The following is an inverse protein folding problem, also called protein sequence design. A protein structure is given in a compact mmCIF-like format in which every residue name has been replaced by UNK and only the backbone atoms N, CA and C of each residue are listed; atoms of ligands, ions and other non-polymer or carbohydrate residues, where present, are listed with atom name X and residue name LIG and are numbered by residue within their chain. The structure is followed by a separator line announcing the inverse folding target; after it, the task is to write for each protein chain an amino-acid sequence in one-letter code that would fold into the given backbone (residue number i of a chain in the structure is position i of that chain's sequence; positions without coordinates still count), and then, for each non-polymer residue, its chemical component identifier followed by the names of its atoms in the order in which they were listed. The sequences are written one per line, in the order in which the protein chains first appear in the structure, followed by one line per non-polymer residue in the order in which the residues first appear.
data_IF_218738707937
#
_entry.id   IF_218738707937
#
_cell.length_a   1.000
_cell.length_b   1.000
_cell.length_c   1.000
_cell.angle_alpha   90.00
_cell.angle_beta   90.00
_cell.angle_gamma   90.00
#
_symmetry.space_group_name_H-M   'P 1'
#
loop_
_entity.id
_entity.type
_entity.pdbx_description
1 polymer ?
2 non-polymer ?
3 water ?
#
# COMPACT_ATOMS: atom_id res chain seq x y z
N UNK A 21 -2.58 9.11 27.74
CA UNK A 21 -2.29 10.34 26.95
C UNK A 21 -0.76 10.72 27.02
N UNK A 22 0.11 9.70 27.09
CA UNK A 22 1.57 9.84 26.93
C UNK A 22 2.29 8.47 26.97
N UNK A 23 3.20 8.21 26.02
CA UNK A 23 3.96 6.93 25.97
C UNK A 23 5.49 7.10 25.94
N UNK A 24 6.22 6.02 26.24
CA UNK A 24 7.69 6.04 26.20
C UNK A 24 8.25 4.92 25.31
N UNK A 25 9.16 5.28 24.41
CA UNK A 25 9.68 4.37 23.39
C UNK A 25 11.19 4.51 23.33
N UNK A 26 11.89 3.52 23.88
CA UNK A 26 13.33 3.59 24.08
C UNK A 26 13.71 4.79 24.96
N UNK A 27 12.91 4.93 26.04
CA UNK A 27 13.12 5.94 27.10
C UNK A 27 12.39 7.25 26.86
N UNK A 28 12.54 7.75 25.64
CA UNK A 28 11.93 8.98 25.17
C UNK A 28 10.41 9.01 25.30
N UNK A 29 9.88 10.19 25.57
CA UNK A 29 8.47 10.29 25.90
C UNK A 29 7.69 11.07 24.86
N UNK A 30 6.64 10.45 24.35
CA UNK A 30 5.82 11.07 23.32
C UNK A 30 4.42 11.35 23.86
N UNK A 31 3.94 12.57 23.60
CA UNK A 31 2.64 13.03 24.03
C UNK A 31 1.70 12.84 22.89
N UNK A 32 0.66 12.05 23.13
CA UNK A 32 -0.33 11.77 22.09
C UNK A 32 -1.09 13.04 21.79
N UNK A 33 -1.42 13.30 20.53
CA UNK A 33 -2.46 14.29 20.18
C UNK A 33 -3.76 13.59 19.85
N UNK A 34 -3.78 12.72 18.85
CA UNK A 34 -4.98 11.95 18.60
C UNK A 34 -4.69 10.59 17.99
N UNK A 35 -5.71 9.76 17.87
CA UNK A 35 -5.59 8.46 17.26
C UNK A 35 -5.90 8.57 15.79
N UNK A 36 -4.90 8.32 14.97
CA UNK A 36 -5.01 8.59 13.54
C UNK A 36 -5.02 7.32 12.73
N UNK A 37 -5.50 6.23 13.35
CA UNK A 37 -5.50 4.92 12.68
C UNK A 37 -5.66 3.74 13.63
N UNK A 38 -6.30 2.66 13.14
CA UNK A 38 -6.49 1.42 13.92
C UNK A 38 -6.91 0.19 13.09
N UNK A 39 -6.48 -0.98 13.54
CA UNK A 39 -6.67 -2.26 12.84
C UNK A 39 -6.16 -3.35 13.75
N UNK A 40 -6.34 -4.62 13.40
CA UNK A 40 -5.86 -5.74 14.22
C UNK A 40 -5.78 -5.45 15.72
N UNK A 41 -4.66 -5.80 16.34
CA UNK A 41 -4.41 -5.45 17.74
C UNK A 41 -3.41 -4.31 17.75
N UNK A 42 -3.78 -3.22 17.08
CA UNK A 42 -2.88 -2.11 16.82
C UNK A 42 -3.57 -0.74 16.63
N UNK A 43 -3.15 0.21 17.44
CA UNK A 43 -3.57 1.58 17.26
C UNK A 43 -2.44 2.36 16.57
N UNK A 44 -2.80 3.41 15.85
CA UNK A 44 -1.82 4.38 15.44
C UNK A 44 -2.16 5.74 15.93
N UNK A 45 -1.22 6.38 16.64
CA UNK A 45 -1.39 7.71 17.18
C UNK A 45 -0.52 8.70 16.47
N UNK A 46 -0.97 9.97 16.48
CA UNK A 46 -0.20 11.14 16.11
C UNK A 46 0.36 11.79 17.37
N UNK A 47 1.65 12.09 17.44
CA UNK A 47 2.18 12.42 18.76
C UNK A 47 3.29 13.45 18.70
N UNK A 48 3.74 13.93 19.86
CA UNK A 48 4.83 14.94 19.90
C UNK A 48 5.96 14.46 20.76
N UNK A 49 7.19 14.64 20.29
CA UNK A 49 8.32 14.24 21.08
C UNK A 49 8.60 15.34 22.08
N UNK A 50 9.78 15.30 22.69
CA UNK A 50 10.19 16.25 23.72
C UNK A 50 10.41 17.63 23.09
N UNK A 51 11.12 17.67 21.95
CA UNK A 51 11.36 18.93 21.21
C UNK A 51 10.15 19.45 20.43
N UNK A 52 8.94 19.05 20.82
CA UNK A 52 7.70 19.49 20.15
C UNK A 52 7.64 19.15 18.67
N UNK A 53 8.23 18.00 18.32
CA UNK A 53 8.20 17.43 16.97
C UNK A 53 7.13 16.34 16.81
N UNK A 54 6.58 16.27 15.61
CA UNK A 54 5.48 15.36 15.33
C UNK A 54 5.94 14.00 14.73
N UNK A 55 5.26 12.94 15.18
CA UNK A 55 5.50 11.58 14.71
C UNK A 55 4.21 10.81 14.77
N UNK A 56 4.27 9.64 14.17
CA UNK A 56 3.23 8.64 14.28
C UNK A 56 3.85 7.45 15.00
N UNK A 57 3.08 6.93 15.94
CA UNK A 57 3.43 5.71 16.64
C UNK A 57 2.36 4.69 16.36
N UNK A 58 2.81 3.49 16.07
CA UNK A 58 1.94 2.40 15.89
C UNK A 58 2.24 1.58 17.09
N UNK A 59 1.22 1.40 17.92
CA UNK A 59 1.29 0.50 19.03
C UNK A 59 0.71 -0.75 18.51
N UNK A 60 1.44 -1.84 18.67
CA UNK A 60 0.91 -3.15 18.35
C UNK A 60 0.89 -4.00 19.61
N UNK A 61 -0.20 -4.74 19.75
CA UNK A 61 -0.42 -5.53 20.94
C UNK A 61 -0.14 -7.01 20.71
N UNK A 62 0.71 -7.58 21.58
CA UNK A 62 1.22 -8.92 21.37
C UNK A 62 0.76 -9.95 22.38
N UNK A 63 -0.01 -9.53 23.37
CA UNK A 63 -0.38 -10.41 24.46
C UNK A 63 -1.21 -11.60 23.98
N UNK A 64 -1.88 -11.47 22.82
CA UNK A 64 -2.58 -12.63 22.22
C UNK A 64 -1.90 -13.23 20.97
N UNK A 65 -0.62 -12.91 20.77
CA UNK A 65 0.11 -13.26 19.55
C UNK A 65 0.69 -14.65 19.56
N UNK A 66 0.20 -15.51 18.68
CA UNK A 66 0.79 -16.85 18.50
C UNK A 66 2.21 -16.73 17.97
N UNK A 67 2.94 -17.84 17.94
CA UNK A 67 4.33 -17.78 17.54
C UNK A 67 4.54 -17.31 16.12
N UNK A 68 3.89 -17.94 15.16
CA UNK A 68 4.14 -17.55 13.77
C UNK A 68 3.82 -16.08 13.62
N UNK A 69 2.72 -15.66 14.21
CA UNK A 69 2.37 -14.28 14.17
C UNK A 69 3.57 -13.48 14.68
N UNK A 70 4.00 -13.73 15.90
CA UNK A 70 5.16 -13.05 16.47
C UNK A 70 6.41 -12.99 15.58
N UNK A 71 6.56 -13.96 14.68
CA UNK A 71 7.68 -13.92 13.78
C UNK A 71 7.38 -12.96 12.63
N UNK A 72 6.27 -13.24 11.98
CA UNK A 72 5.74 -12.37 10.97
C UNK A 72 5.93 -10.88 11.33
N UNK A 73 5.60 -10.50 12.57
CA UNK A 73 5.80 -9.11 12.99
C UNK A 73 7.29 -8.77 13.08
N UNK A 74 8.08 -9.59 13.75
CA UNK A 74 9.53 -9.38 13.75
C UNK A 74 10.15 -9.27 12.34
N UNK A 75 9.67 -10.11 11.43
CA UNK A 75 10.10 -10.07 10.04
C UNK A 75 9.76 -8.74 9.39
N UNK A 76 8.49 -8.41 9.44
CA UNK A 76 8.00 -7.25 8.76
C UNK A 76 8.79 -6.05 9.25
N UNK A 77 9.12 -6.02 10.54
CA UNK A 77 9.88 -4.88 11.14
C UNK A 77 11.34 -4.90 10.69
N UNK A 78 11.91 -6.10 10.70
CA UNK A 78 13.23 -6.32 10.18
C UNK A 78 13.38 -5.62 8.86
N UNK A 79 12.38 -5.79 8.00
CA UNK A 79 12.46 -5.36 6.62
C UNK A 79 12.15 -3.91 6.52
N UNK A 80 11.32 -3.41 7.41
CA UNK A 80 10.89 -2.04 7.26
C UNK A 80 12.09 -1.24 7.56
N UNK A 81 12.73 -1.63 8.64
CA UNK A 81 13.96 -1.05 9.06
C UNK A 81 15.00 -1.14 7.98
N UNK A 82 15.11 -2.30 7.33
CA UNK A 82 16.19 -2.46 6.35
C UNK A 82 16.06 -1.54 5.16
N UNK A 83 14.95 -1.69 4.45
CA UNK A 83 14.74 -0.97 3.21
C UNK A 83 14.42 0.50 3.46
N UNK A 84 14.69 0.97 4.66
CA UNK A 84 14.80 2.41 4.86
C UNK A 84 15.83 2.99 3.88
N UNK A 85 17.08 2.57 3.99
CA UNK A 85 18.11 3.28 3.21
C UNK A 85 17.98 2.95 1.76
N UNK A 86 17.36 1.84 1.43
CA UNK A 86 17.19 1.47 0.04
C UNK A 86 16.08 2.27 -0.63
N UNK A 87 15.31 3.10 0.08
CA UNK A 87 14.40 4.07 -0.59
C UNK A 87 13.48 4.92 0.30
N UNK A 88 13.29 6.14 -0.17
CA UNK A 88 12.54 7.12 0.55
C UNK A 88 11.08 7.07 0.15
N UNK A 89 10.68 6.14 -0.72
CA UNK A 89 9.25 5.93 -0.97
C UNK A 89 8.75 4.82 -0.07
N UNK A 90 9.35 4.71 1.12
CA UNK A 90 8.91 3.77 2.13
C UNK A 90 8.86 4.48 3.46
N UNK A 91 7.71 4.40 4.10
CA UNK A 91 7.51 5.20 5.29
C UNK A 91 8.78 5.15 6.21
N UNK A 92 9.27 6.28 6.68
CA UNK A 92 10.45 6.27 7.56
C UNK A 92 10.04 5.57 8.82
N UNK A 93 11.00 4.90 9.45
CA UNK A 93 10.84 4.25 10.76
C UNK A 93 12.00 4.71 11.55
N UNK A 94 11.75 5.50 12.56
CA UNK A 94 12.85 6.15 13.26
C UNK A 94 13.33 5.27 14.37
N UNK A 95 12.41 4.60 15.06
CA UNK A 95 12.75 3.75 16.18
C UNK A 95 11.61 2.83 16.56
N UNK A 96 11.97 1.78 17.28
CA UNK A 96 10.99 0.91 17.88
C UNK A 96 11.50 0.28 19.16
N UNK A 97 10.54 -0.01 20.04
CA UNK A 97 10.76 -0.77 21.26
C UNK A 97 9.89 -1.99 21.11
N UNK A 98 10.39 -3.13 21.59
CA UNK A 98 9.65 -4.37 21.42
C UNK A 98 9.83 -5.35 22.60
N UNK A 99 8.70 -5.91 23.04
CA UNK A 99 8.70 -6.75 24.21
C UNK A 99 7.70 -7.80 23.92
N UNK A 100 7.40 -8.61 24.93
CA UNK A 100 6.59 -9.79 24.72
C UNK A 100 5.10 -9.43 24.64
N UNK A 101 4.77 -8.23 25.12
CA UNK A 101 3.37 -7.77 25.16
C UNK A 101 3.05 -6.73 24.07
N UNK A 102 4.04 -5.89 23.75
CA UNK A 102 3.85 -4.87 22.77
C UNK A 102 5.02 -4.55 21.84
N UNK A 103 4.66 -4.00 20.70
CA UNK A 103 5.58 -3.29 19.83
C UNK A 103 5.14 -1.82 19.73
N UNK A 104 6.10 -0.91 19.84
CA UNK A 104 5.89 0.51 19.52
C UNK A 104 6.82 0.90 18.40
N UNK A 105 6.28 1.59 17.42
CA UNK A 105 7.03 1.95 16.24
C UNK A 105 6.95 3.43 16.01
N UNK A 106 8.09 4.10 15.93
CA UNK A 106 8.07 5.52 15.73
C UNK A 106 8.35 5.84 14.29
N UNK A 107 7.31 6.19 13.56
CA UNK A 107 7.44 6.54 12.16
C UNK A 107 7.20 8.02 11.97
N UNK A 108 7.41 8.52 10.75
CA UNK A 108 7.02 9.90 10.43
C UNK A 108 5.51 9.96 10.38
N UNK A 109 4.96 11.14 10.70
CA UNK A 109 3.53 11.33 10.57
C UNK A 109 3.18 11.88 9.22
N UNK A 110 2.40 11.11 8.47
CA UNK A 110 1.91 11.56 7.18
C UNK A 110 0.70 12.43 7.33
N UNK A 111 0.22 12.93 6.21
CA UNK A 111 -0.97 13.79 6.18
C UNK A 111 -2.26 12.95 6.18
N UNK A 112 -2.28 11.93 5.35
CA UNK A 112 -3.43 11.08 5.23
C UNK A 112 -3.00 9.87 4.41
N UNK A 113 -3.65 8.73 4.63
CA UNK A 113 -3.46 7.61 3.73
C UNK A 113 -4.14 7.90 2.40
N UNK A 114 -3.67 7.26 1.35
CA UNK A 114 -4.24 7.48 0.04
C UNK A 114 -5.73 7.28 0.04
N UNK A 115 -6.17 6.20 0.67
CA UNK A 115 -7.54 5.74 0.49
C UNK A 115 -8.56 6.69 1.08
N UNK A 116 -8.18 7.32 2.19
CA UNK A 116 -9.04 8.30 2.81
C UNK A 116 -9.16 9.50 1.89
N UNK A 117 -8.05 9.86 1.29
CA UNK A 117 -7.98 11.07 0.51
C UNK A 117 -8.64 10.85 -0.84
N UNK A 118 -8.46 9.68 -1.44
CA UNK A 118 -9.13 9.42 -2.70
C UNK A 118 -10.62 9.58 -2.47
N UNK A 119 -11.13 9.07 -1.36
CA UNK A 119 -12.55 9.23 -1.06
C UNK A 119 -12.97 10.71 -1.07
N UNK A 120 -12.37 11.54 -0.21
CA UNK A 120 -12.70 12.99 -0.17
C UNK A 120 -12.47 13.75 -1.49
N UNK A 121 -11.45 13.36 -2.24
CA UNK A 121 -10.98 14.17 -3.38
C UNK A 121 -11.92 14.06 -4.57
N UNK A 122 -12.17 15.24 -5.16
CA UNK A 122 -13.19 15.45 -6.18
C UNK A 122 -12.86 14.66 -7.44
N UNK A 123 -11.93 15.21 -8.23
CA UNK A 123 -11.16 14.46 -9.22
C UNK A 123 -9.70 14.83 -8.94
N UNK A 124 -8.78 14.07 -9.55
CA UNK A 124 -7.36 14.17 -9.21
C UNK A 124 -6.62 14.82 -10.37
N UNK A 125 -5.96 15.92 -10.08
CA UNK A 125 -5.14 16.58 -11.08
C UNK A 125 -4.24 15.56 -11.80
N UNK A 126 -4.40 15.41 -13.12
CA UNK A 126 -3.55 14.47 -13.84
C UNK A 126 -2.07 14.42 -13.44
N UNK A 127 -1.44 15.56 -13.18
CA UNK A 127 -0.02 15.58 -12.84
C UNK A 127 0.25 14.90 -11.49
N UNK A 128 -0.52 15.27 -10.47
CA UNK A 128 -0.53 14.58 -9.15
C UNK A 128 -0.67 13.05 -9.30
N UNK A 129 -1.65 12.59 -10.07
CA UNK A 129 -1.93 11.16 -10.18
C UNK A 129 -0.78 10.42 -10.82
N UNK A 130 -0.14 11.03 -11.79
CA UNK A 130 1.04 10.44 -12.42
C UNK A 130 2.20 10.47 -11.46
N UNK A 131 2.40 11.60 -10.80
CA UNK A 131 3.40 11.65 -9.75
C UNK A 131 3.22 10.53 -8.76
N UNK A 132 1.99 10.37 -8.25
CA UNK A 132 1.71 9.31 -7.27
C UNK A 132 2.05 7.92 -7.82
N UNK A 133 1.57 7.62 -9.01
CA UNK A 133 1.91 6.36 -9.66
C UNK A 133 3.43 6.16 -9.67
N UNK A 134 4.22 7.20 -9.94
CA UNK A 134 5.66 7.00 -9.98
C UNK A 134 6.16 6.52 -8.63
N UNK A 135 5.62 7.04 -7.55
CA UNK A 135 6.02 6.58 -6.21
C UNK A 135 5.55 5.18 -5.88
N UNK A 136 4.33 4.83 -6.26
CA UNK A 136 3.89 3.46 -6.08
C UNK A 136 4.91 2.49 -6.70
N UNK A 137 5.27 2.70 -7.95
CA UNK A 137 6.28 1.90 -8.59
C UNK A 137 7.64 1.95 -7.93
N UNK A 138 8.09 3.12 -7.47
CA UNK A 138 9.45 3.19 -6.93
C UNK A 138 9.42 2.25 -5.71
N UNK A 139 8.53 2.55 -4.77
CA UNK A 139 8.31 1.74 -3.57
C UNK A 139 8.18 0.25 -3.83
N UNK A 140 7.22 -0.11 -4.65
CA UNK A 140 6.95 -1.50 -4.86
C UNK A 140 8.15 -2.12 -5.52
N UNK A 141 8.72 -1.47 -6.51
CA UNK A 141 9.92 -2.01 -7.18
C UNK A 141 11.02 -2.30 -6.18
N UNK A 142 11.26 -1.40 -5.22
CA UNK A 142 12.23 -1.67 -4.15
C UNK A 142 11.98 -3.02 -3.43
N UNK A 143 10.77 -3.22 -2.94
CA UNK A 143 10.51 -4.44 -2.18
C UNK A 143 10.66 -5.72 -3.03
N UNK A 144 10.50 -5.61 -4.34
CA UNK A 144 10.59 -6.80 -5.19
C UNK A 144 12.02 -7.19 -5.40
N UNK A 145 12.85 -6.17 -5.55
CA UNK A 145 14.28 -6.33 -5.46
C UNK A 145 14.73 -7.11 -4.23
N UNK A 146 14.05 -6.92 -3.11
CA UNK A 146 14.47 -7.61 -1.93
C UNK A 146 13.78 -8.90 -1.67
N UNK A 147 13.05 -9.41 -2.65
CA UNK A 147 12.41 -10.69 -2.47
C UNK A 147 10.97 -10.56 -2.03
N UNK A 148 10.52 -9.37 -1.62
CA UNK A 148 9.11 -9.28 -1.13
C UNK A 148 8.01 -9.02 -2.18
N UNK A 149 7.05 -9.92 -2.28
CA UNK A 149 5.85 -9.60 -3.00
C UNK A 149 4.82 -9.17 -1.97
N UNK A 150 4.20 -8.03 -2.17
CA UNK A 150 3.27 -7.56 -1.16
C UNK A 150 1.99 -8.36 -1.24
N UNK A 151 1.51 -8.63 -2.45
CA UNK A 151 0.38 -9.53 -2.61
C UNK A 151 -0.88 -9.16 -1.81
N UNK A 152 -1.09 -7.85 -1.59
CA UNK A 152 -2.30 -7.29 -0.96
C UNK A 152 -2.37 -5.72 -0.98
N UNK A 153 -1.98 -5.12 -2.11
CA UNK A 153 -1.92 -3.69 -2.16
C UNK A 153 -3.34 -3.11 -2.34
N UNK A 154 -3.67 -2.15 -1.49
CA UNK A 154 -4.84 -1.33 -1.67
C UNK A 154 -4.41 0.08 -1.40
N UNK A 155 -5.28 1.03 -1.71
CA UNK A 155 -4.92 2.39 -1.46
C UNK A 155 -4.48 2.63 -0.03
N UNK A 156 -5.23 2.06 0.91
CA UNK A 156 -4.96 2.14 2.35
C UNK A 156 -3.49 1.94 2.78
N UNK A 157 -2.72 1.20 1.99
CA UNK A 157 -1.34 0.90 2.28
C UNK A 157 -0.33 2.04 2.03
N UNK A 158 -0.79 3.10 1.38
CA UNK A 158 0.07 4.21 0.99
C UNK A 158 -0.29 5.47 1.70
N UNK A 159 0.72 6.19 2.12
CA UNK A 159 0.54 7.35 2.96
C UNK A 159 1.18 8.52 2.25
N UNK A 160 0.42 9.61 2.14
CA UNK A 160 0.92 10.87 1.59
C UNK A 160 1.73 11.58 2.67
N UNK A 161 2.99 11.86 2.37
CA UNK A 161 3.75 12.76 3.20
C UNK A 161 4.27 13.81 2.28
N UNK A 162 4.26 15.08 2.68
CA UNK A 162 4.77 16.17 1.84
C UNK A 162 4.49 15.94 0.35
N UNK A 163 3.20 15.74 0.05
CA UNK A 163 2.72 15.41 -1.33
C UNK A 163 3.49 14.34 -2.09
N UNK A 164 4.14 13.47 -1.34
CA UNK A 164 4.95 12.39 -1.84
C UNK A 164 4.34 11.13 -1.22
N UNK A 165 4.44 10.00 -1.89
CA UNK A 165 3.73 8.78 -1.48
C UNK A 165 4.62 7.65 -0.99
N UNK A 166 4.29 7.05 0.14
CA UNK A 166 5.20 6.06 0.68
C UNK A 166 4.47 4.79 1.07
N UNK A 167 5.10 3.66 0.78
CA UNK A 167 4.57 2.40 1.19
C UNK A 167 4.75 2.31 2.69
N UNK A 168 3.69 1.83 3.34
CA UNK A 168 3.68 1.72 4.77
C UNK A 168 4.19 0.40 5.23
N UNK A 169 3.69 -0.65 4.59
CA UNK A 169 3.90 -1.99 5.07
C UNK A 169 4.31 -2.92 3.88
N UNK A 170 4.78 -4.15 4.15
CA UNK A 170 5.10 -5.13 3.07
C UNK A 170 4.22 -6.40 2.96
N UNK A 171 3.02 -6.33 3.51
CA UNK A 171 2.14 -7.51 3.63
C UNK A 171 2.71 -8.80 4.25
N UNK A 172 3.76 -8.65 5.05
CA UNK A 172 4.55 -9.78 5.58
C UNK A 172 3.94 -10.28 6.87
N UNK A 173 3.41 -9.37 7.67
CA UNK A 173 2.81 -9.70 8.94
C UNK A 173 1.38 -10.20 8.78
N UNK A 174 0.99 -11.08 9.71
CA UNK A 174 -0.35 -11.65 9.74
C UNK A 174 -1.34 -10.67 10.33
N UNK A 175 -2.61 -11.08 10.38
CA UNK A 175 -3.74 -10.25 10.82
C UNK A 175 -4.45 -10.83 12.07
N UNK A 176 -5.35 -10.03 12.65
CA UNK A 176 -6.07 -10.42 13.88
C UNK A 176 -7.59 -10.21 13.74
N UNK A 189 -9.60 -5.23 4.57
CA UNK A 189 -10.95 -5.27 5.13
C UNK A 189 -11.73 -6.45 4.52
N UNK A 190 -11.02 -7.41 3.94
CA UNK A 190 -11.65 -8.55 3.24
C UNK A 190 -11.69 -8.34 1.74
N UNK A 192 -12.22 -7.85 -2.01
CA UNK A 192 -11.72 -8.58 -3.17
C UNK A 192 -11.35 -7.67 -4.38
N UNK A 193 -11.78 -6.41 -4.33
CA UNK A 193 -11.62 -5.53 -5.46
C UNK A 193 -10.21 -5.33 -6.04
N UNK A 194 -9.18 -5.52 -5.23
CA UNK A 194 -7.80 -5.33 -5.72
C UNK A 194 -7.04 -6.63 -5.97
N UNK A 195 -7.76 -7.75 -6.01
CA UNK A 195 -7.17 -9.08 -5.91
C UNK A 195 -6.91 -9.70 -7.29
N UNK A 196 -5.68 -10.12 -7.55
CA UNK A 196 -5.31 -10.62 -8.88
C UNK A 196 -5.84 -12.04 -9.15
N UNK A 197 -6.32 -12.32 -10.38
CA UNK A 197 -7.07 -13.56 -10.65
C UNK A 197 -6.26 -14.75 -10.24
N UNK A 198 -4.96 -14.73 -10.53
CA UNK A 198 -4.11 -15.89 -10.28
C UNK A 198 -4.09 -16.29 -8.80
N UNK A 199 -4.62 -15.46 -7.92
CA UNK A 199 -4.86 -15.83 -6.53
C UNK A 199 -6.36 -15.78 -6.20
N UNK A 200 -7.18 -16.16 -7.18
CA UNK A 200 -8.57 -16.54 -6.93
C UNK A 200 -8.62 -18.04 -7.22
N UNK A 201 -7.51 -18.74 -6.96
CA UNK A 201 -7.54 -20.20 -6.80
C UNK A 201 -6.35 -20.69 -5.95
N UNK A 202 -6.49 -20.60 -4.62
CA UNK A 202 -5.39 -20.96 -3.71
C UNK A 202 -5.97 -21.39 -2.35
N UNK A 216 4.78 -17.57 -5.60
CA UNK A 216 4.07 -16.27 -5.67
C UNK A 216 4.82 -15.20 -6.52
N UNK A 217 4.10 -14.50 -7.39
CA UNK A 217 4.76 -13.61 -8.32
C UNK A 217 4.66 -12.10 -8.02
N UNK A 218 5.76 -11.39 -8.33
CA UNK A 218 5.80 -9.94 -8.44
C UNK A 218 4.73 -9.39 -9.35
N UNK A 219 4.22 -10.22 -10.25
CA UNK A 219 3.18 -9.78 -11.14
C UNK A 219 1.86 -9.58 -10.40
N UNK A 220 1.69 -10.21 -9.24
CA UNK A 220 0.45 -10.08 -8.49
C UNK A 220 0.28 -8.63 -8.04
N UNK A 221 1.38 -8.00 -7.65
CA UNK A 221 1.36 -6.60 -7.21
C UNK A 221 1.05 -5.64 -8.34
N UNK A 222 1.42 -6.03 -9.56
CA UNK A 222 1.16 -5.19 -10.73
C UNK A 222 -0.34 -5.07 -10.99
N UNK A 223 -1.08 -6.17 -10.80
CA UNK A 223 -2.53 -6.13 -10.88
C UNK A 223 -3.14 -5.12 -9.91
N UNK A 224 -2.79 -5.26 -8.64
CA UNK A 224 -3.33 -4.44 -7.59
C UNK A 224 -3.01 -2.96 -7.83
N UNK A 225 -1.73 -2.67 -8.12
CA UNK A 225 -1.29 -1.30 -8.45
C UNK A 225 -2.09 -0.81 -9.62
N UNK A 226 -2.30 -1.70 -10.58
CA UNK A 226 -3.26 -1.46 -11.67
C UNK A 226 -4.62 -0.97 -11.20
N UNK A 227 -5.28 -1.75 -10.34
CA UNK A 227 -6.59 -1.37 -9.81
C UNK A 227 -6.54 -0.05 -9.06
N UNK A 228 -5.44 0.23 -8.35
CA UNK A 228 -5.25 1.50 -7.63
C UNK A 228 -5.23 2.64 -8.64
N UNK A 229 -4.48 2.47 -9.73
CA UNK A 229 -4.36 3.53 -10.77
C UNK A 229 -5.69 3.75 -11.42
N UNK A 230 -6.32 2.63 -11.80
CA UNK A 230 -7.69 2.59 -12.36
C UNK A 230 -8.58 3.40 -11.44
N UNK A 231 -8.60 3.04 -10.17
CA UNK A 231 -9.38 3.81 -9.24
C UNK A 231 -9.04 5.25 -9.42
N UNK A 232 -7.76 5.60 -9.41
CA UNK A 232 -7.36 7.02 -9.55
C UNK A 232 -7.70 7.65 -10.91
N UNK A 233 -8.27 6.86 -11.82
CA UNK A 233 -8.44 7.30 -13.17
C UNK A 233 -9.89 7.42 -13.58
N UNK A 234 -10.65 6.35 -13.43
CA UNK A 234 -12.09 6.36 -13.64
C UNK A 234 -12.88 6.33 -12.32
N UNK A 235 -12.24 6.68 -11.21
CA UNK A 235 -12.94 6.80 -9.92
C UNK A 235 -13.59 5.55 -9.34
N UNK A 236 -13.24 4.36 -9.87
CA UNK A 236 -13.82 3.10 -9.40
C UNK A 236 -12.75 2.03 -9.52
N UNK A 237 -12.94 0.89 -8.87
CA UNK A 237 -12.11 -0.26 -9.21
C UNK A 237 -12.74 -0.93 -10.43
N UNK A 238 -11.97 -1.80 -11.11
CA UNK A 238 -12.46 -2.39 -12.35
C UNK A 238 -13.68 -3.28 -12.22
N UNK A 239 -13.95 -3.85 -11.04
CA UNK A 239 -15.09 -4.74 -10.91
C UNK A 239 -16.00 -4.33 -9.77
N UNK A 240 -16.26 -3.04 -9.67
CA UNK A 240 -16.98 -2.50 -8.55
C UNK A 240 -18.47 -2.63 -8.77
N UNK A 241 -18.90 -2.22 -9.97
CA UNK A 241 -20.31 -2.30 -10.39
C UNK A 241 -20.87 -3.60 -9.87
N UNK A 242 -20.21 -4.71 -10.18
CA UNK A 242 -20.60 -6.03 -9.67
C UNK A 242 -20.73 -6.04 -8.14
N UNK A 243 -21.83 -6.58 -7.63
CA UNK A 243 -22.05 -6.62 -6.18
C UNK A 243 -21.98 -8.05 -5.62
N UNK A 244 -22.55 -9.02 -6.33
CA UNK A 244 -22.36 -10.44 -5.99
C UNK A 244 -20.89 -10.83 -5.95
N UNK A 245 -20.35 -11.01 -4.77
CA UNK A 245 -18.93 -11.24 -4.62
C UNK A 245 -18.45 -12.57 -5.17
N UNK A 246 -19.37 -13.49 -5.42
CA UNK A 246 -19.01 -14.67 -6.17
C UNK A 246 -19.12 -14.39 -7.67
N UNK A 247 -20.13 -13.62 -8.10
CA UNK A 247 -20.19 -13.17 -9.51
C UNK A 247 -18.88 -12.43 -9.78
N UNK A 248 -18.51 -11.54 -8.87
CA UNK A 248 -17.25 -10.78 -8.91
C UNK A 248 -16.01 -11.68 -9.01
N UNK A 249 -15.86 -12.59 -8.06
CA UNK A 249 -14.71 -13.45 -8.11
C UNK A 249 -14.62 -14.20 -9.44
N UNK A 250 -15.77 -14.45 -10.06
CA UNK A 250 -15.78 -15.14 -11.35
C UNK A 250 -15.43 -14.15 -12.47
N UNK A 251 -15.78 -12.88 -12.29
CA UNK A 251 -15.46 -11.83 -13.27
C UNK A 251 -13.94 -11.62 -13.44
N UNK A 252 -13.22 -11.71 -12.32
CA UNK A 252 -11.79 -11.45 -12.29
C UNK A 252 -11.01 -12.56 -12.96
N UNK A 253 -11.58 -13.76 -13.04
CA UNK A 253 -10.89 -14.90 -13.66
C UNK A 253 -11.37 -15.28 -15.07
N UNK A 254 -12.51 -14.73 -15.52
CA UNK A 254 -13.15 -15.17 -16.80
C UNK A 254 -12.65 -14.38 -18.03
N UNK A 255 -11.78 -15.02 -18.85
CA UNK A 255 -11.28 -14.25 -19.99
C UNK A 255 -12.38 -13.79 -20.93
N UNK A 256 -13.56 -14.40 -20.85
CA UNK A 256 -14.74 -13.88 -21.57
C UNK A 256 -15.25 -12.50 -21.11
N UNK A 257 -14.70 -12.01 -20.00
CA UNK A 257 -15.21 -10.78 -19.42
C UNK A 257 -14.39 -9.57 -19.88
N UNK A 258 -14.97 -8.83 -20.82
CA UNK A 258 -14.43 -7.53 -21.25
C UNK A 258 -14.30 -6.58 -20.06
N UNK A 259 -13.06 -6.24 -19.68
CA UNK A 259 -12.84 -5.16 -18.72
C UNK A 259 -12.91 -3.87 -19.55
N UNK A 260 -13.75 -2.93 -19.12
CA UNK A 260 -13.90 -1.70 -19.89
C UNK A 260 -12.90 -0.68 -19.43
N UNK A 261 -12.35 0.07 -20.39
CA UNK A 261 -11.42 1.17 -20.16
C UNK A 261 -11.81 2.45 -20.93
N UNK A 262 -12.95 3.09 -20.60
CA UNK A 262 -13.38 4.36 -21.16
C UNK A 262 -12.31 5.33 -21.70
N UNK A 263 -12.55 5.87 -22.90
CA UNK A 263 -11.59 6.75 -23.56
C UNK A 263 -11.40 8.07 -22.81
N UNK A 264 -10.14 8.43 -22.65
CA UNK A 264 -9.70 9.59 -21.86
C UNK A 264 -8.55 10.22 -22.64
N UNK A 265 -8.28 11.52 -22.43
CA UNK A 265 -7.17 12.18 -23.14
C UNK A 265 -5.86 11.39 -23.07
N UNK A 266 -5.51 10.93 -21.86
CA UNK A 266 -4.23 10.25 -21.63
C UNK A 266 -4.28 8.86 -22.23
N UNK A 267 -3.78 8.75 -23.46
CA UNK A 267 -3.65 7.46 -24.13
C UNK A 267 -2.43 6.70 -23.61
N UNK A 268 -1.46 7.48 -23.11
CA UNK A 268 -0.36 6.97 -22.31
C UNK A 268 -0.96 6.10 -21.19
N UNK A 269 -1.85 6.72 -20.40
CA UNK A 269 -2.47 6.08 -19.23
C UNK A 269 -3.42 4.94 -19.53
N UNK A 270 -4.13 5.01 -20.63
CA UNK A 270 -5.09 3.98 -20.94
C UNK A 270 -4.30 2.71 -21.18
N UNK A 271 -3.22 2.83 -21.95
CA UNK A 271 -2.32 1.71 -22.21
C UNK A 271 -1.91 0.98 -20.94
N UNK A 272 -1.39 1.74 -19.98
CA UNK A 272 -0.88 1.21 -18.72
C UNK A 272 -1.94 0.41 -17.95
N UNK A 273 -3.17 0.89 -17.89
CA UNK A 273 -4.23 0.10 -17.27
C UNK A 273 -4.43 -1.21 -18.05
N UNK A 274 -4.65 -1.09 -19.34
CA UNK A 274 -4.86 -2.28 -20.14
C UNK A 274 -3.72 -3.24 -19.88
N UNK A 275 -2.51 -2.70 -19.73
CA UNK A 275 -1.30 -3.52 -19.59
C UNK A 275 -1.14 -4.18 -18.25
N UNK A 276 -1.50 -3.48 -17.18
CA UNK A 276 -1.45 -4.04 -15.84
C UNK A 276 -2.57 -5.07 -15.59
N UNK A 277 -3.75 -4.90 -16.20
CA UNK A 277 -4.90 -5.79 -15.96
C UNK A 277 -5.07 -6.92 -16.99
N UNK A 278 -3.97 -7.66 -17.17
CA UNK A 278 -3.90 -8.82 -18.05
C UNK A 278 -3.92 -10.09 -17.20
N UNK A 279 -5.08 -10.73 -17.19
CA UNK A 279 -5.34 -11.88 -16.33
C UNK A 279 -4.25 -12.95 -16.33
N UNK A 280 -3.52 -13.09 -17.42
CA UNK A 280 -2.38 -14.01 -17.40
C UNK A 280 -1.16 -13.27 -16.87
N UNK A 281 -0.61 -13.72 -15.72
CA UNK A 281 0.58 -13.11 -15.15
C UNK A 281 1.80 -12.95 -16.06
N UNK A 282 1.99 -13.82 -17.05
CA UNK A 282 3.11 -13.64 -17.99
C UNK A 282 2.73 -12.67 -19.12
N UNK A 283 1.46 -12.61 -19.44
CA UNK A 283 0.92 -11.56 -20.30
C UNK A 283 1.09 -10.16 -19.70
N UNK A 284 1.13 -10.08 -18.37
CA UNK A 284 1.10 -8.81 -17.65
C UNK A 284 2.43 -8.05 -17.72
N UNK A 285 2.36 -6.74 -17.54
CA UNK A 285 3.54 -5.92 -17.68
C UNK A 285 4.37 -6.02 -16.37
N UNK A 286 5.70 -6.03 -16.50
CA UNK A 286 6.60 -6.09 -15.35
C UNK A 286 6.77 -4.69 -14.82
N UNK A 287 7.23 -4.56 -13.59
CA UNK A 287 7.45 -3.22 -13.06
C UNK A 287 8.64 -2.56 -13.70
N UNK A 288 9.71 -3.33 -13.97
CA UNK A 288 10.75 -2.58 -14.66
C UNK A 288 10.26 -2.09 -15.99
N UNK A 289 9.34 -2.79 -16.61
CA UNK A 289 8.71 -2.27 -17.82
C UNK A 289 7.86 -1.01 -17.54
N UNK A 290 7.08 -1.06 -16.46
CA UNK A 290 6.23 0.05 -16.08
C UNK A 290 7.03 1.33 -15.80
N UNK A 291 8.23 1.23 -15.25
CA UNK A 291 9.09 2.43 -15.01
C UNK A 291 9.66 3.08 -16.26
N UNK A 292 9.73 2.35 -17.37
CA UNK A 292 10.17 2.92 -18.65
C UNK A 292 8.98 3.20 -19.52
N UNK A 293 7.78 2.89 -19.02
CA UNK A 293 6.59 3.15 -19.78
C UNK A 293 6.51 4.65 -20.10
N UNK A 294 5.86 5.01 -21.21
CA UNK A 294 5.80 6.44 -21.57
C UNK A 294 4.96 7.31 -20.62
N UNK A 295 3.90 6.71 -20.11
CA UNK A 295 3.05 7.36 -19.16
C UNK A 295 3.87 7.92 -18.03
N UNK A 296 4.78 7.16 -17.50
CA UNK A 296 5.62 7.68 -16.42
C UNK A 296 6.90 8.34 -16.97
N UNK A 297 7.24 8.10 -18.24
CA UNK A 297 8.49 8.63 -18.75
C UNK A 297 8.46 9.99 -19.40
N UNK A 298 7.46 10.19 -20.24
CA UNK A 298 7.46 11.24 -21.23
C UNK A 298 6.53 12.41 -20.86
N UNK A 299 7.03 13.64 -21.05
CA UNK A 299 6.24 14.88 -20.83
C UNK A 299 5.20 15.11 -21.94
#
# INVERSE_FOLDING_TARGET
MHHHHHHSSGVDLGTENLYFQSMSVKGRIYSILKQIGSGGSSKVFQVLNEKKQIYAIKYVNLEEADNQTLDSYRNEIAYLNKLQQHSDKIIRLYDYEITDQYIYMVMECGNIDLNSWLKKKKSIDPWERKSYWKNMLEAVHTIHQHGIVHSDLKPANFLIVDGMLKLIDFGIANQMQPDTTSVVKDSQVGXVNYMPPEAIKDMSSSRENGKSKSKISPKSDVWSLGCILYYMTYGKTPFQQIINQISKLHAIIDPNHEIEFPDIPEKDLQDVLKCCLKRDPKQRISIPELLAHPYVQIQTHLVNQMAKGTTEE
#
